data_IF_993932135942
#
_entry.id   IF_993932135942
#
_cell.length_a   1.000
_cell.length_b   1.000
_cell.length_c   1.000
_cell.angle_alpha   90.00
_cell.angle_beta   90.00
_cell.angle_gamma   90.00
#
_symmetry.space_group_name_H-M   'P 1'
#
loop_
_entity.id
_entity.type
_entity.pdbx_description
1 polymer ?
#
# COMPACT_ATOMS: atom_id res chain seq x y z
N UNK A 1 -24.06 -33.64 -32.97
CA UNK A 1 -24.57 -32.67 -32.47
C UNK A 1 -25.68 -33.14 -31.21
N UNK A 2 -25.81 -32.35 -30.39
CA UNK A 2 -26.79 -32.52 -28.72
C UNK A 2 -27.88 -33.06 -29.46
N UNK A 3 -28.31 -33.63 -28.87
CA UNK A 3 -30.22 -34.50 -28.94
C UNK A 3 -31.24 -33.25 -28.66
N UNK A 4 -32.09 -32.81 -29.12
CA UNK A 4 -32.83 -31.79 -29.13
C UNK A 4 -33.62 -31.54 -27.40
N UNK A 5 -33.69 -32.77 -27.22
CA UNK A 5 -34.12 -33.17 -25.72
C UNK A 5 -33.20 -32.91 -24.39
N UNK A 6 -31.97 -33.18 -25.34
CA UNK A 6 -30.64 -32.38 -24.22
C UNK A 6 -30.44 -31.30 -24.07
N UNK A 7 -30.65 -30.26 -25.10
CA UNK A 7 -31.05 -28.91 -24.98
C UNK A 7 -32.15 -28.70 -24.02
N UNK A 8 -32.85 -29.06 -24.32
CA UNK A 8 -34.51 -28.52 -23.47
C UNK A 8 -34.19 -28.88 -22.41
N UNK A 9 -33.56 -30.00 -21.65
CA UNK A 9 -33.45 -30.66 -20.21
C UNK A 9 -32.67 -30.15 -19.67
N UNK A 10 -31.40 -29.19 -20.31
CA UNK A 10 -30.23 -28.59 -19.80
C UNK A 10 -30.56 -27.09 -19.84
N UNK A 11 -31.37 -26.43 -20.50
CA UNK A 11 -32.15 -25.47 -20.59
C UNK A 11 -33.13 -25.49 -19.32
N UNK A 12 -34.08 -26.24 -18.81
CA UNK A 12 -34.91 -26.28 -17.88
C UNK A 12 -34.47 -27.07 -16.72
N UNK A 13 -33.57 -27.48 -16.50
CA UNK A 13 -32.42 -27.45 -15.12
C UNK A 13 -31.60 -26.52 -15.14
N UNK A 14 -31.20 -25.76 -15.98
CA UNK A 14 -30.68 -24.21 -15.49
C UNK A 14 -31.63 -23.21 -14.91
N UNK A 15 -32.77 -23.35 -15.91
CA UNK A 15 -34.13 -22.58 -15.22
C UNK A 15 -34.30 -22.76 -14.06
N UNK A 16 -34.82 -24.15 -13.89
CA UNK A 16 -35.08 -24.29 -12.68
C UNK A 16 -33.84 -23.80 -11.28
N UNK A 17 -32.60 -24.15 -11.53
CA UNK A 17 -31.85 -23.72 -10.70
C UNK A 17 -31.97 -22.88 -10.23
N UNK A 18 -31.67 -21.49 -11.44
CA UNK A 18 -31.86 -19.93 -11.18
C UNK A 18 -33.20 -19.66 -10.49
N UNK A 19 -34.14 -19.88 -10.69
CA UNK A 19 -35.57 -19.99 -9.92
C UNK A 19 -34.78 -20.45 -8.34
N UNK A 20 -35.13 -21.24 -8.23
CA UNK A 20 -34.49 -22.18 -6.72
C UNK A 20 -33.70 -20.93 -5.78
N UNK A 21 -32.09 -20.45 -6.73
CA UNK A 21 -31.37 -19.66 -6.04
C UNK A 21 -32.29 -17.99 -6.01
N UNK A 22 -33.17 -17.59 -6.81
CA UNK A 22 -33.86 -16.73 -6.64
C UNK A 22 -34.87 -16.60 -5.54
N UNK A 23 -35.48 -17.52 -5.58
CA UNK A 23 -36.57 -17.62 -4.51
C UNK A 23 -35.74 -17.81 -2.58
N UNK A 24 -34.61 -18.49 -2.67
CA UNK A 24 -33.56 -17.89 -1.49
C UNK A 24 -33.33 -16.71 -1.19
N UNK A 25 -32.88 -16.20 -2.49
CA UNK A 25 -32.31 -14.68 -2.43
C UNK A 25 -33.38 -13.93 -1.87
N UNK A 26 -34.49 -14.49 -2.43
CA UNK A 26 -35.95 -13.26 -2.12
C UNK A 26 -36.05 -13.19 -0.71
N UNK A 27 -36.34 -14.40 -0.26
CA UNK A 27 -36.47 -14.35 1.16
C UNK A 27 -35.77 -14.29 2.22
N UNK A 28 -34.27 -14.85 2.26
CA UNK A 28 -33.45 -14.13 2.87
C UNK A 28 -33.38 -12.32 2.83
N UNK A 29 -33.60 -12.10 1.91
CA UNK A 29 -33.88 -10.69 1.66
C UNK A 29 -34.61 -9.80 2.45
N UNK A 30 -36.24 -10.61 2.39
CA UNK A 30 -37.39 -10.48 3.12
C UNK A 30 -36.85 -10.29 4.79
N UNK A 31 -36.28 -11.38 5.16
CA UNK A 31 -35.96 -11.17 6.39
C UNK A 31 -35.07 -10.14 6.93
N UNK A 32 -33.99 -9.96 5.98
CA UNK A 32 -32.93 -8.90 6.28
C UNK A 32 -33.66 -7.67 6.53
N UNK A 33 -34.56 -7.17 5.36
CA UNK A 33 -35.04 -6.09 5.50
C UNK A 33 -36.22 -5.87 6.84
N UNK A 34 -36.59 -6.80 7.27
CA UNK A 34 -37.90 -6.77 8.63
C UNK A 34 -36.97 -6.51 9.97
N UNK A 35 -35.90 -7.34 9.89
CA UNK A 35 -35.04 -7.10 11.38
C UNK A 35 -34.04 -6.20 11.05
N UNK A 36 -33.08 -5.49 10.45
CA UNK A 36 -31.73 -4.87 9.91
C UNK A 36 -32.46 -3.45 9.43
N UNK A 37 -32.40 -2.64 10.24
CA UNK A 37 -32.68 -0.75 9.49
C UNK A 37 -31.61 -1.16 8.14
N UNK A 38 -32.26 0.02 7.22
CA UNK A 38 -31.55 0.74 5.63
C UNK A 38 -30.15 1.31 6.35
N UNK A 39 -30.24 1.57 7.15
CA UNK A 39 -28.72 2.43 7.70
C UNK A 39 -27.65 1.41 7.97
N UNK A 40 -28.09 0.10 8.99
CA UNK A 40 -27.18 -1.18 8.73
C UNK A 40 -26.67 -1.29 7.62
N UNK A 41 -27.95 -1.49 6.51
CA UNK A 41 -27.22 -2.12 5.50
C UNK A 41 -26.85 -1.52 5.07
N UNK A 42 -26.85 -0.22 4.48
CA UNK A 42 -26.12 0.53 4.24
C UNK A 42 -24.57 0.43 4.35
N UNK A 43 -24.67 0.44 5.64
CA UNK A 43 -22.84 0.42 6.15
C UNK A 43 -22.32 -0.61 6.26
N UNK A 44 -23.16 -1.88 6.08
CA UNK A 44 -22.87 -3.65 5.81
C UNK A 44 -22.35 -3.78 4.68
N UNK A 45 -23.17 -3.12 3.50
CA UNK A 45 -23.02 -3.17 2.24
C UNK A 45 -22.03 -2.03 1.95
N UNK A 46 -21.30 -0.99 2.55
CA UNK A 46 -20.35 -0.24 2.42
C UNK A 46 -19.31 -0.68 2.94
N UNK A 47 -18.91 -1.02 3.82
CA UNK A 47 -17.89 -2.37 4.49
C UNK A 47 -17.31 -3.29 3.53
N UNK A 48 -18.57 -3.69 3.15
CA UNK A 48 -18.10 -5.05 2.16
C UNK A 48 -18.06 -4.77 0.68
N UNK A 49 -17.91 -3.60 -0.09
CA UNK A 49 -17.57 -2.75 -0.67
C UNK A 49 -16.63 -2.48 -0.80
N UNK A 50 -15.86 -2.12 0.42
CA UNK A 50 -14.93 -1.32 1.12
C UNK A 50 -13.72 -2.25 1.03
N UNK A 51 -13.94 -3.54 1.68
CA UNK A 51 -13.28 -4.53 1.29
C UNK A 51 -13.22 -5.50 -0.38
N UNK A 52 -13.93 -4.93 -1.19
CA UNK A 52 -13.81 -5.64 -2.38
C UNK A 52 -13.25 -4.80 -3.10
N UNK A 53 -14.09 -3.45 -3.06
CA UNK A 53 -13.60 -2.20 -3.65
C UNK A 53 -11.60 -2.00 -3.86
N UNK A 54 -10.92 -2.42 -4.16
CA UNK A 54 -9.46 -2.75 -4.32
C UNK A 54 -9.36 -0.53 -3.86
N UNK A 55 -8.79 -0.33 -3.14
CA UNK A 55 -8.00 0.50 -2.39
C UNK A 55 -6.71 1.35 -2.33
N UNK A 56 -6.09 -0.12 -2.97
CA UNK A 56 -4.69 -0.04 -2.74
C UNK A 56 -3.40 0.64 -3.78
N UNK A 57 -4.46 2.17 -4.03
CA UNK A 57 -3.47 2.74 -4.74
C UNK A 57 -2.41 3.23 -4.23
N UNK A 58 -0.88 2.52 -3.67
CA UNK A 58 -0.07 3.35 -3.16
C UNK A 58 0.20 4.75 -3.72
N UNK A 59 0.41 5.59 -2.78
CA UNK A 59 0.99 6.83 -3.04
C UNK A 59 2.85 6.69 -2.71
N UNK A 60 3.77 7.33 -3.65
CA UNK A 60 5.00 7.06 -3.27
C UNK A 60 5.22 8.94 -3.67
N UNK A 61 5.99 9.39 -1.84
CA UNK A 61 6.75 10.48 -2.45
C UNK A 61 7.83 10.31 -2.55
N UNK A 62 8.75 11.25 -3.32
CA UNK A 62 10.13 10.70 -3.54
C UNK A 62 10.97 12.47 -2.89
N UNK A 63 11.74 12.01 -2.05
CA UNK A 63 12.28 13.02 -1.12
C UNK A 63 13.74 12.96 -1.68
N UNK A 64 14.12 13.90 -2.82
CA UNK A 64 15.55 14.13 -3.50
C UNK A 64 16.42 15.06 -2.31
N UNK A 65 18.15 14.35 -2.52
CA UNK A 65 18.76 14.69 -1.24
C UNK A 65 19.03 16.28 -2.02
N UNK A 66 18.96 16.47 -3.26
CA UNK A 66 19.33 18.21 -3.49
C UNK A 66 17.73 18.64 -4.13
N UNK A 67 17.43 19.76 -3.83
CA UNK A 67 16.17 20.53 -4.99
C UNK A 67 16.92 21.32 -6.04
N UNK A 68 17.95 21.65 -6.16
CA UNK A 68 18.43 22.22 -7.32
C UNK A 68 19.22 23.76 -6.60
N UNK A 69 19.12 23.97 -5.58
CA UNK A 69 19.42 25.30 -4.75
C UNK A 69 20.29 25.15 -4.00
N UNK A 70 20.16 23.81 -3.29
CA UNK A 70 21.09 23.25 -1.92
C UNK A 70 20.81 21.58 -1.96
N UNK A 71 20.78 20.97 -0.75
CA UNK A 71 20.54 19.95 0.13
C UNK A 71 19.59 20.43 0.32
N UNK A 72 17.93 19.54 0.88
CA UNK A 72 16.67 19.40 0.91
C UNK A 72 16.70 19.18 2.14
N UNK A 73 16.30 20.00 2.89
CA UNK A 73 15.39 20.12 4.70
C UNK A 73 14.72 18.64 4.65
N UNK A 74 13.95 18.35 3.84
CA UNK A 74 13.32 17.07 3.88
C UNK A 74 14.12 16.16 3.67
N UNK A 75 14.88 15.50 3.19
CA UNK A 75 15.92 14.87 2.90
C UNK A 75 16.54 14.74 4.39
N UNK A 76 17.49 15.70 4.89
CA UNK A 76 17.92 15.52 6.19
C UNK A 76 17.07 15.45 7.11
N UNK A 77 15.90 16.03 7.47
CA UNK A 77 14.71 16.04 8.36
C UNK A 77 14.53 14.41 8.21
N UNK A 78 13.96 13.49 7.21
CA UNK A 78 13.92 12.49 7.03
C UNK A 78 15.07 11.33 7.58
N UNK A 79 16.30 11.53 6.81
CA UNK A 79 17.59 10.77 7.57
C UNK A 79 17.45 10.42 9.04
N UNK A 80 17.46 12.11 9.89
CA UNK A 80 17.16 11.78 11.57
C UNK A 80 16.43 11.44 12.10
N UNK A 81 14.61 11.31 11.18
CA UNK A 81 13.76 10.56 11.82
C UNK A 81 14.26 8.96 11.54
N UNK A 82 14.97 8.12 10.13
CA UNK A 82 14.77 7.35 9.80
C UNK A 82 15.99 6.37 10.89
N UNK A 83 16.91 7.68 11.33
CA UNK A 83 18.14 7.02 12.40
C UNK A 83 17.35 6.56 13.64
N UNK A 84 16.35 7.22 14.17
CA UNK A 84 15.58 6.79 15.35
C UNK A 84 14.38 5.54 14.49
N UNK A 85 14.32 5.13 13.71
CA UNK A 85 13.54 3.89 13.44
C UNK A 85 13.89 2.41 13.00
N UNK A 86 15.43 2.57 12.71
CA UNK A 86 16.88 1.51 12.61
C UNK A 86 16.96 0.06 13.72
N UNK A 87 15.45 0.34 15.02
CA UNK A 87 15.25 -0.60 15.45
C UNK A 87 14.11 -1.58 14.50
N UNK A 88 13.24 -1.30 13.38
CA UNK A 88 12.86 -2.68 12.80
C UNK A 88 13.92 -3.72 12.19
N UNK A 89 13.02 -4.85 12.84
CA UNK A 89 13.36 -6.15 12.63
C UNK A 89 13.56 -6.08 10.90
N UNK A 90 13.10 -6.01 9.80
CA UNK A 90 13.32 -5.98 8.78
C UNK A 90 14.65 -5.40 7.89
N UNK A 91 15.19 -5.18 8.77
CA UNK A 91 16.40 -4.22 8.12
C UNK A 91 17.98 -4.96 8.07
N UNK A 92 17.86 -6.09 6.94
CA UNK A 92 19.84 -7.00 7.04
C UNK A 92 21.14 -6.58 6.93
N UNK A 93 20.77 -5.15 6.78
CA UNK A 93 22.15 -4.19 6.44
C UNK A 93 21.89 -2.85 6.82
N UNK A 94 23.27 -2.76 7.47
CA UNK A 94 22.65 -1.56 8.36
C UNK A 94 24.49 -0.89 7.81
N UNK A 95 24.51 0.34 7.83
CA UNK A 95 25.51 1.53 7.12
C UNK A 95 25.60 1.67 8.61
N UNK A 96 27.25 1.92 9.33
CA UNK A 96 27.67 2.43 10.66
C UNK A 96 28.99 3.42 10.34
N UNK A 97 29.01 4.37 10.69
CA UNK A 97 29.79 5.37 10.66
C UNK A 97 29.63 5.95 11.97
N UNK A 98 31.26 6.48 12.42
CA UNK A 98 31.72 7.49 13.01
C UNK A 98 32.51 8.38 13.39
N UNK A 99 32.73 9.91 13.40
CA UNK A 99 33.40 11.00 12.91
C UNK A 99 34.53 11.30 14.22
N UNK A 100 35.56 11.01 13.84
CA UNK A 100 36.55 11.06 14.98
C UNK A 100 36.09 12.23 16.04
N UNK A 101 35.57 13.28 16.13
CA UNK A 101 34.58 14.23 17.22
C UNK A 101 33.36 13.66 17.33
N UNK A 102 32.88 12.49 16.78
CA UNK A 102 31.53 12.27 17.86
C UNK A 102 31.43 11.23 18.28
N UNK A 103 31.08 11.29 19.74
CA UNK A 103 30.88 10.52 21.02
C UNK A 103 29.95 8.82 20.17
N UNK A 104 29.37 9.13 19.51
CA UNK A 104 27.77 7.97 19.01
C UNK A 104 28.46 7.47 18.00
N UNK A 105 27.98 6.07 17.71
CA UNK A 105 27.83 5.52 16.25
C UNK A 105 27.04 6.33 15.76
N UNK A 106 27.11 6.71 14.37
CA UNK A 106 25.69 6.68 13.18
C UNK A 106 25.40 5.39 12.65
N UNK A 107 24.07 4.85 12.71
CA UNK A 107 23.83 3.83 12.37
C UNK A 107 22.64 4.47 11.43
N UNK A 108 22.83 4.04 10.16
CA UNK A 108 21.87 3.98 8.64
C UNK A 108 21.34 2.75 8.07
N UNK A 109 20.20 2.90 7.87
CA UNK A 109 19.99 1.55 6.84
C UNK A 109 19.87 1.88 5.67
N UNK A 110 20.79 0.55 5.11
CA UNK A 110 21.41 0.42 3.74
C UNK A 110 20.68 1.01 2.24
N UNK A 111 21.38 0.72 1.44
CA UNK A 111 20.59 1.28 0.12
C UNK A 111 19.49 0.43 0.25
N UNK A 112 18.30 0.25 -0.98
CA UNK A 112 17.07 -0.47 -1.27
C UNK A 112 16.41 -1.74 -0.10
N UNK A 113 16.93 -0.78 1.39
CA UNK A 113 15.72 -1.54 2.22
C UNK A 113 14.80 -0.87 2.73
N UNK A 114 13.73 -1.84 3.11
CA UNK A 114 12.51 -1.14 3.58
C UNK A 114 12.67 -0.89 5.43
N UNK A 115 12.18 0.42 5.94
CA UNK A 115 11.79 0.48 7.24
C UNK A 115 10.70 0.52 6.89
N UNK A 116 9.83 -0.40 7.81
CA UNK A 116 8.38 -0.43 8.08
C UNK A 116 8.01 0.73 9.58
N UNK A 117 7.03 1.91 9.62
CA UNK A 117 6.76 2.83 10.59
C UNK A 117 5.39 2.50 10.71
N UNK A 118 4.79 2.87 11.99
CA UNK A 118 3.55 3.08 12.20
C UNK A 118 3.44 4.29 12.65
N UNK A 119 2.38 5.00 11.82
CA UNK A 119 2.46 6.66 12.48
C UNK A 119 0.66 6.67 11.92
N UNK A 120 0.73 7.17 13.54
CA UNK A 120 -1.20 6.98 13.55
C UNK A 120 -2.02 5.82 13.33
N UNK A 121 -1.17 4.68 13.50
CA UNK A 121 -2.32 3.71 12.64
C UNK A 121 -2.18 3.30 11.27
N UNK A 122 -1.52 4.31 10.51
CA UNK A 122 -1.08 3.87 9.11
C UNK A 122 0.64 3.28 8.75
N UNK A 123 0.72 2.62 8.11
CA UNK A 123 2.02 1.82 7.45
C UNK A 123 2.54 2.67 7.09
N UNK A 124 3.85 3.06 7.14
CA UNK A 124 4.67 3.90 6.22
C UNK A 124 5.91 2.84 5.90
N UNK A 125 5.95 2.89 4.72
CA UNK A 125 7.35 1.82 4.06
C UNK A 125 8.03 3.26 2.96
N UNK A 126 9.33 3.17 4.21
CA UNK A 126 10.55 3.82 3.93
C UNK A 126 11.33 3.53 2.92
N UNK A 127 11.85 4.12 2.06
CA UNK A 127 13.49 3.30 1.21
C UNK A 127 14.44 4.18 0.78
N UNK A 128 15.61 4.28 0.98
CA UNK A 128 17.26 4.69 0.61
C UNK A 128 17.27 4.31 -1.01
N UNK A 129 17.39 5.32 -1.96
CA UNK A 129 17.00 4.43 -3.25
C UNK A 129 18.17 5.55 -3.71
N UNK A 130 19.08 5.08 -4.69
CA UNK A 130 20.28 5.90 -5.62
C UNK A 130 19.70 5.48 -7.16
N UNK A 131 19.68 6.77 -7.62
CA UNK A 131 20.02 6.60 -9.69
C UNK A 131 21.35 7.00 -9.90
N UNK A 132 21.92 6.39 -10.55
CA UNK A 132 22.88 6.48 -11.28
C UNK A 132 22.49 7.61 -12.24
N UNK A 133 23.15 8.56 -12.79
CA UNK A 133 22.89 9.84 -13.86
C UNK A 133 24.29 9.36 -14.68
N UNK A 134 24.31 9.30 -15.94
CA UNK A 134 25.40 9.44 -16.58
C UNK A 134 25.50 11.20 -17.12
N UNK A 135 26.89 11.32 -16.26
CA UNK A 135 27.20 13.10 -16.35
C UNK A 135 28.01 12.49 -17.54
N UNK A 136 28.00 13.93 -18.67
CA UNK A 136 28.90 13.85 -20.06
C UNK A 136 30.49 14.26 -20.00
N UNK A 137 30.55 14.41 -18.70
CA UNK A 137 31.90 15.13 -18.60
C UNK A 137 32.61 15.06 -17.52
N UNK A 138 32.48 14.40 -16.34
CA UNK A 138 33.52 14.17 -15.42
C UNK A 138 32.77 13.37 -14.01
N UNK A 139 32.99 11.93 -14.30
CA UNK A 139 32.71 11.21 -13.17
C UNK A 139 30.89 10.58 -13.06
N UNK A 140 30.95 9.19 -12.16
CA UNK A 140 29.36 8.80 -12.11
C UNK A 140 29.02 9.77 -10.79
N UNK A 141 28.02 10.21 -10.92
CA UNK A 141 27.26 11.07 -9.90
C UNK A 141 25.70 10.12 -9.44
N UNK A 142 25.95 9.45 -8.31
CA UNK A 142 25.10 9.13 -7.62
C UNK A 142 24.01 10.11 -7.17
N UNK A 143 22.62 10.18 -7.83
CA UNK A 143 21.41 10.95 -7.14
C UNK A 143 21.20 9.91 -6.48
N UNK A 144 21.39 10.56 -4.68
CA UNK A 144 20.28 9.87 -3.11
C UNK A 144 19.36 10.38 -3.11
N UNK A 145 18.02 9.88 -2.97
CA UNK A 145 16.58 9.73 -2.74
C UNK A 145 16.05 9.22 -1.98
N UNK A 146 14.87 9.52 -0.30
CA UNK A 146 13.94 8.51 0.07
C UNK A 146 12.67 8.66 -0.87
N UNK A 147 12.49 6.95 -0.66
CA UNK A 147 10.70 7.10 -0.77
C UNK A 147 10.21 7.18 0.42
N UNK A 148 8.88 7.40 0.15
CA UNK A 148 7.76 6.81 1.18
C UNK A 148 6.72 6.55 0.38
N UNK A 149 6.16 5.15 1.19
CA UNK A 149 5.12 4.88 0.19
C UNK A 149 3.87 4.21 1.83
N UNK A 150 2.65 4.64 1.30
CA UNK A 150 1.45 4.55 1.94
C UNK A 150 0.59 4.48 1.30
N UNK A 151 -0.55 4.14 1.73
CA UNK A 151 -2.40 4.37 0.93
C UNK A 151 -2.08 5.30 0.58
N UNK A 152 -2.96 5.89 -0.51
CA UNK A 152 -3.24 6.72 -0.97
C UNK A 152 -4.76 7.88 -0.29
N UNK A 153 -5.32 6.95 0.22
CA UNK A 153 -6.24 7.19 1.36
C UNK A 153 -6.09 7.97 2.62
N UNK A 154 -4.62 8.37 2.74
CA UNK A 154 -3.97 8.74 3.67
C UNK A 154 -3.36 9.98 3.53
N UNK A 155 -3.55 10.62 2.28
CA UNK A 155 -2.58 12.25 1.55
C UNK A 155 -2.98 12.80 2.22
N UNK A 156 -4.43 13.19 2.70
CA UNK A 156 -4.60 14.41 3.51
C UNK A 156 -4.99 14.36 5.13
N UNK A 157 -4.03 13.72 5.50
CA UNK A 157 -4.29 13.25 6.67
C UNK A 157 -2.62 14.18 7.44
#
# INVERSE_FOLDING_TARGET
MPSITTVFSAYTSLAASVMLIKTVLREAKTILTQFIPERIQKKIISKLESLFAHPTSDLTLIINEENGYGINDMYEASEVYLRTKITSTTLKRLIVSKYEREKNLTVTAAKDQNIIDIFEGIQLKWRLSCTEKESTSNGRKEHKFFELTFQKQHKEI
#
